data_IF_892498313637
#
_entry.id   IF_892498313637
#
_cell.length_a   1.000
_cell.length_b   1.000
_cell.length_c   1.000
_cell.angle_alpha   90.00
_cell.angle_beta   90.00
_cell.angle_gamma   90.00
#
_symmetry.space_group_name_H-M   'P 1'
#
loop_
_entity.id
_entity.type
_entity.pdbx_description
1 polymer ?
#
# COMPACT_ATOMS: atom_id res chain seq x y z
N UNK A 1 59.72 -6.01 21.30
CA UNK A 1 59.44 -4.92 21.14
C UNK A 1 58.71 -5.45 19.15
N UNK A 2 56.91 -5.33 19.23
CA UNK A 2 56.63 -5.25 18.07
C UNK A 2 54.95 -5.09 18.51
N UNK A 3 54.40 -4.23 18.37
CA UNK A 3 53.24 -3.99 18.90
C UNK A 3 52.17 -3.99 17.40
N UNK A 4 51.76 -5.01 17.37
CA UNK A 4 50.53 -5.18 16.22
C UNK A 4 49.49 -3.89 16.71
N UNK A 5 49.35 -3.32 15.85
CA UNK A 5 48.54 -2.33 16.11
C UNK A 5 47.16 -2.74 15.72
N UNK A 6 46.11 -2.81 16.44
CA UNK A 6 44.56 -3.41 16.24
C UNK A 6 44.01 -2.14 15.31
N UNK A 7 44.17 -0.96 15.48
CA UNK A 7 44.05 0.17 14.94
C UNK A 7 43.95 0.10 13.12
N UNK A 8 44.65 -0.35 12.12
CA UNK A 8 45.43 -0.39 11.07
C UNK A 8 43.82 -1.40 10.43
N UNK A 9 43.59 -2.66 11.11
CA UNK A 9 42.53 -3.46 10.03
C UNK A 9 41.13 -2.90 10.77
N UNK A 10 40.71 -1.91 11.91
CA UNK A 10 39.70 -1.23 11.76
C UNK A 10 39.33 -0.15 11.22
N UNK A 11 40.83 1.03 10.74
CA UNK A 11 40.80 1.87 10.13
C UNK A 11 40.28 1.23 8.28
N UNK A 12 40.99 0.31 8.53
CA UNK A 12 40.52 -0.29 6.89
C UNK A 12 39.22 -1.17 6.72
N UNK A 13 38.27 -1.64 7.90
CA UNK A 13 37.30 -1.64 7.28
C UNK A 13 36.29 -1.13 7.82
N UNK A 14 36.59 0.31 8.50
CA UNK A 14 35.77 1.75 8.34
C UNK A 14 35.69 2.12 6.95
N UNK A 15 37.00 2.31 6.72
CA UNK A 15 36.98 3.15 5.19
C UNK A 15 36.13 2.00 4.01
N UNK A 16 36.33 0.97 4.12
CA UNK A 16 35.25 0.30 3.38
C UNK A 16 33.66 0.01 3.35
N UNK A 17 33.27 0.14 4.37
CA UNK A 17 32.06 0.40 5.36
C UNK A 17 31.57 1.83 4.46
N UNK A 18 32.34 3.08 5.00
CA UNK A 18 32.11 4.52 3.97
C UNK A 18 32.24 4.32 2.85
N UNK A 19 32.78 3.76 1.72
CA UNK A 19 33.23 3.40 0.36
C UNK A 19 31.60 2.78 -0.02
N UNK A 20 30.72 1.74 0.53
CA UNK A 20 30.09 0.65 0.21
C UNK A 20 28.61 1.76 0.62
N UNK A 21 29.05 2.95 1.52
CA UNK A 21 27.72 2.93 1.88
C UNK A 21 27.12 4.55 1.28
N UNK A 22 27.95 5.20 0.32
CA UNK A 22 28.45 6.07 -0.70
C UNK A 22 27.60 5.67 -1.87
N UNK A 23 27.73 4.49 -2.08
CA UNK A 23 27.17 4.11 -3.39
C UNK A 23 25.74 3.32 -3.42
N UNK A 24 25.21 4.18 -1.94
CA UNK A 24 23.40 3.85 -1.98
C UNK A 24 23.21 4.76 -1.34
N UNK A 25 23.55 6.23 -1.13
CA UNK A 25 22.63 7.24 -0.78
C UNK A 25 23.07 8.59 -1.55
N UNK A 26 22.51 9.12 -2.67
CA UNK A 26 22.38 10.43 -2.86
C UNK A 26 20.99 10.74 -3.45
N UNK A 27 20.14 10.58 -3.30
CA UNK A 27 18.85 11.29 -2.86
C UNK A 27 18.13 11.64 -1.97
N UNK A 28 19.14 12.39 -1.34
CA UNK A 28 18.30 13.26 -0.01
C UNK A 28 18.05 14.87 0.18
N UNK A 29 17.02 15.11 -0.81
CA UNK A 29 16.96 16.57 -0.57
C UNK A 29 15.87 16.76 0.16
N UNK A 30 16.09 17.61 1.26
CA UNK A 30 15.46 17.79 2.92
C UNK A 30 15.88 19.11 3.20
N UNK A 31 14.95 20.28 2.32
CA UNK A 31 13.90 20.57 3.22
C UNK A 31 13.69 22.57 2.56
N UNK A 32 12.44 22.80 2.75
CA UNK A 32 12.34 23.74 3.26
C UNK A 32 10.53 24.25 3.79
N UNK A 33 10.54 24.75 4.69
CA UNK A 33 9.27 25.27 5.20
C UNK A 33 9.07 26.03 5.11
N UNK A 34 7.22 26.69 5.21
CA UNK A 34 6.58 27.74 6.19
C UNK A 34 6.53 28.89 5.12
N UNK A 35 5.22 29.56 4.76
CA UNK A 35 4.42 30.41 4.57
C UNK A 35 3.29 30.03 5.56
N UNK A 36 2.90 30.78 6.40
CA UNK A 36 1.22 30.70 6.94
C UNK A 36 1.21 32.56 7.30
N UNK A 37 0.32 32.99 7.95
CA UNK A 37 -1.04 31.76 8.24
C UNK A 37 -2.41 32.70 7.26
N UNK A 38 -3.70 32.58 7.66
CA UNK A 38 -5.16 33.59 8.01
C UNK A 38 -5.39 34.16 6.49
N UNK A 39 -6.68 33.65 6.48
CA UNK A 39 -8.16 34.14 6.39
C UNK A 39 -8.98 32.96 6.12
N UNK A 40 -10.04 32.73 7.10
CA UNK A 40 -11.54 33.35 7.64
C UNK A 40 -12.74 32.89 6.16
N UNK A 41 -13.09 32.00 6.99
CA UNK A 41 -14.74 32.09 6.10
C UNK A 41 -14.83 31.74 5.05
N UNK A 42 -15.66 30.44 4.96
CA UNK A 42 -16.96 30.41 4.48
C UNK A 42 -17.02 28.78 4.05
N UNK A 43 -17.80 27.98 4.71
CA UNK A 43 -18.39 26.80 3.92
C UNK A 43 -18.95 27.17 2.54
N UNK A 44 -18.45 26.52 1.98
CA UNK A 44 -19.44 26.20 0.44
C UNK A 44 -19.64 24.64 -0.11
N UNK A 45 -20.77 24.37 0.57
CA UNK A 45 -21.92 23.02 -0.62
C UNK A 45 -21.28 22.41 -1.56
N UNK A 46 -20.75 20.84 -0.95
CA UNK A 46 -20.78 20.07 -2.15
C UNK A 46 -21.34 20.55 -3.67
N UNK A 47 -21.42 20.84 -4.74
CA UNK A 47 -21.52 20.16 -5.80
C UNK A 47 -21.50 18.84 -6.31
N UNK A 48 -22.82 18.00 -6.58
CA UNK A 48 -22.69 17.37 -7.54
C UNK A 48 -22.08 15.61 -8.58
N UNK A 49 -22.00 14.69 -8.24
CA UNK A 49 -22.37 14.26 -8.84
C UNK A 49 -21.84 13.76 -10.24
N UNK A 50 -21.26 12.69 -10.51
CA UNK A 50 -20.91 12.08 -11.42
C UNK A 50 -21.39 10.13 -11.44
N UNK A 51 -22.81 10.06 -11.26
CA UNK A 51 -23.11 8.59 -11.37
C UNK A 51 -23.03 8.11 -13.11
N UNK A 52 -22.08 6.92 -13.44
CA UNK A 52 -22.60 6.30 -14.68
C UNK A 52 -23.91 5.55 -14.49
N UNK A 53 -24.71 5.89 -15.35
CA UNK A 53 -26.20 5.66 -15.69
C UNK A 53 -26.28 3.65 -15.51
N UNK A 54 -27.59 3.38 -15.03
CA UNK A 54 -28.26 2.41 -15.78
C UNK A 54 -27.52 0.58 -15.96
N UNK A 55 -27.70 0.42 -14.47
CA UNK A 55 -27.94 -0.89 -15.13
C UNK A 55 -28.90 -1.58 -14.29
N UNK A 56 -30.03 -1.98 -14.72
CA UNK A 56 -31.11 -2.80 -14.04
C UNK A 56 -30.71 -3.73 -13.50
N UNK A 57 -31.05 -4.04 -11.93
CA UNK A 57 -31.16 -5.20 -11.32
C UNK A 57 -32.10 -4.55 -10.01
N UNK A 58 -33.40 -5.15 -10.38
CA UNK A 58 -33.88 -5.11 -8.93
C UNK A 58 -33.95 -5.09 -7.85
N UNK A 59 -33.90 -4.40 -6.78
CA UNK A 59 -33.60 -5.45 -5.08
C UNK A 59 -34.41 -5.99 -5.00
N UNK A 60 -33.88 -7.68 -5.27
CA UNK A 60 -34.65 -8.50 -4.62
C UNK A 60 -34.38 -8.70 -3.03
N UNK A 61 -35.28 -8.63 -2.38
CA UNK A 61 -35.63 -8.88 -0.75
C UNK A 61 -34.66 -9.80 -0.83
N UNK A 62 -33.66 -9.56 0.43
CA UNK A 62 -32.33 -10.44 1.18
C UNK A 62 -33.73 -11.14 1.76
N UNK A 63 -34.14 -13.02 1.44
CA UNK A 63 -34.69 -13.55 2.46
C UNK A 63 -34.22 -14.58 2.63
N UNK A 64 -34.04 -14.31 4.58
CA UNK A 64 -33.74 -15.33 5.62
C UNK A 64 -32.69 -16.13 5.73
N UNK A 65 -31.34 -15.71 5.98
CA UNK A 65 -30.68 -16.59 7.08
C UNK A 65 -31.13 -17.96 6.82
N UNK A 66 -29.48 -18.20 6.94
CA UNK A 66 -28.69 -19.63 7.46
C UNK A 66 -27.59 -18.64 8.15
N UNK A 67 -27.13 -18.38 9.32
CA UNK A 67 -25.67 -18.12 10.16
C UNK A 67 -24.38 -18.81 8.95
N UNK A 68 -24.48 -18.36 7.71
CA UNK A 68 -23.41 -19.03 7.05
C UNK A 68 -21.79 -18.12 7.54
N UNK A 69 -20.85 -19.13 8.04
CA UNK A 69 -19.61 -18.46 8.56
C UNK A 69 -19.40 -17.08 7.74
N UNK A 70 -19.26 -16.01 7.91
CA UNK A 70 -18.76 -15.10 7.28
C UNK A 70 -17.58 -15.54 7.32
N UNK A 71 -16.80 -15.32 5.51
CA UNK A 71 -15.66 -15.11 5.53
C UNK A 71 -14.86 -14.23 6.09
N UNK A 72 -13.79 -14.08 6.75
CA UNK A 72 -12.97 -13.25 6.95
C UNK A 72 -12.48 -12.62 5.91
N UNK A 73 -12.63 -10.79 5.99
CA UNK A 73 -12.25 -10.17 4.85
C UNK A 73 -10.55 -10.07 4.86
N UNK A 74 -9.40 -10.54 4.58
CA UNK A 74 -8.57 -9.16 4.75
C UNK A 74 -8.38 -8.58 4.32
N UNK A 75 -7.53 -7.64 4.82
CA UNK A 75 -6.91 -6.31 4.12
C UNK A 75 -5.87 -6.57 3.30
N UNK A 76 -5.87 -5.09 2.72
CA UNK A 76 -4.66 -4.91 1.25
C UNK A 76 -3.29 -4.48 1.80
N UNK A 77 -2.27 -5.38 1.34
CA UNK A 77 -0.57 -4.95 1.89
C UNK A 77 -0.58 -3.51 1.91
N UNK A 78 -1.10 -3.08 0.56
CA UNK A 78 -0.83 -1.62 0.11
C UNK A 78 -1.21 -0.61 0.21
N UNK A 79 -2.37 -0.79 0.82
CA UNK A 79 -3.21 0.34 0.83
C UNK A 79 -4.72 0.37 2.08
N UNK A 80 -4.39 -1.25 3.04
CA UNK A 80 -5.38 -1.27 4.09
C UNK A 80 -7.05 -1.56 4.01
N UNK A 81 -7.10 -1.10 2.33
CA UNK A 81 -8.58 -1.50 2.29
C UNK A 81 -9.01 -2.93 2.28
N UNK A 82 -10.14 -3.30 2.46
CA UNK A 82 -10.92 -4.36 2.59
C UNK A 82 -10.62 -5.38 0.77
N UNK A 83 -10.48 -6.13 0.94
CA UNK A 83 -10.23 -7.19 -0.27
C UNK A 83 -11.46 -7.60 -0.95
N UNK A 84 -11.20 -7.95 -2.29
CA UNK A 84 -12.38 -8.86 -2.29
C UNK A 84 -12.24 -10.13 -3.11
N UNK A 85 -12.39 -11.24 -3.10
CA UNK A 85 -12.27 -12.39 -3.91
C UNK A 85 -12.48 -12.17 -5.51
N UNK A 86 -11.77 -12.24 -6.17
CA UNK A 86 -11.74 -12.65 -8.07
C UNK A 86 -10.87 -13.82 -8.25
N UNK A 87 -11.25 -13.57 -9.69
CA UNK A 87 -10.44 -15.15 -10.25
C UNK A 87 -10.11 -14.38 -11.56
N UNK A 88 -8.69 -14.85 -11.56
CA UNK A 88 -7.82 -14.86 -12.88
C UNK A 88 -7.93 -16.40 -13.51
N UNK A 89 -8.22 -15.72 -14.93
CA UNK A 89 -8.19 -17.57 -15.48
C UNK A 89 -6.93 -17.75 -16.24
N UNK A 90 -6.23 -17.00 -16.08
CA UNK A 90 -4.57 -17.48 -16.70
C UNK A 90 -3.38 -16.77 -15.83
N UNK A 91 -2.03 -17.10 -15.53
CA UNK A 91 -1.03 -16.25 -15.20
C UNK A 91 -0.80 -17.01 -13.75
N UNK A 92 0.23 -15.95 -13.09
CA UNK A 92 0.90 -16.37 -11.85
C UNK A 92 -0.52 -16.44 -10.57
N UNK A 93 -1.21 -15.61 -10.83
CA UNK A 93 -2.40 -15.52 -10.10
C UNK A 93 -4.35 -16.14 -10.49
N UNK A 94 -3.72 -17.22 -11.29
CA UNK A 94 -5.09 -18.14 -12.08
C UNK A 94 -5.39 -18.68 -10.79
N UNK A 95 -7.14 -18.75 -10.63
CA UNK A 95 -7.88 -19.16 -9.96
C UNK A 95 -8.40 -18.53 -8.94
N UNK A 96 -8.68 -18.41 -7.78
CA UNK A 96 -9.05 -17.15 -6.98
C UNK A 96 -8.68 -16.63 -6.18
N UNK A 97 -8.09 -15.57 -5.80
CA UNK A 97 -7.34 -14.69 -4.74
C UNK A 97 -8.07 -13.30 -4.47
N UNK A 98 -7.58 -13.28 -3.49
CA UNK A 98 -8.00 -11.80 -2.62
C UNK A 98 -7.27 -10.47 -3.74
N UNK A 99 -7.93 -9.57 -4.01
CA UNK A 99 -7.67 -8.33 -4.71
C UNK A 99 -8.26 -7.21 -4.83
N UNK A 100 -7.47 -6.36 -4.43
CA UNK A 100 -7.47 -5.22 -3.53
C UNK A 100 -9.37 -4.28 -4.06
N UNK A 101 -10.23 -3.91 -3.53
CA UNK A 101 -11.51 -3.26 -3.94
C UNK A 101 -10.91 -2.22 -4.43
N UNK A 102 -9.87 -1.34 -4.24
CA UNK A 102 -9.36 0.01 -5.00
C UNK A 102 -9.11 -0.09 -6.11
N UNK A 103 -9.13 -1.15 -6.81
CA UNK A 103 -8.48 -1.72 -8.21
C UNK A 103 -9.19 -0.68 -9.26
N UNK A 104 -8.54 0.18 -10.14
CA UNK A 104 -6.97 -0.03 -10.46
C UNK A 104 -5.89 0.65 -9.98
N UNK A 105 -6.67 1.64 -8.90
CA UNK A 105 -5.78 2.81 -8.03
C UNK A 105 -4.70 1.59 -7.25
N UNK A 106 -5.17 0.69 -6.33
CA UNK A 106 -4.34 -0.07 -6.00
C UNK A 106 -4.32 -1.85 -6.51
N UNK A 107 -3.14 -2.00 -6.82
CA UNK A 107 -3.06 -3.43 -7.43
C UNK A 107 -2.82 -4.54 -6.59
N UNK A 108 -2.98 -4.29 -4.74
CA UNK A 108 -2.65 -4.97 -3.98
C UNK A 108 -3.04 -6.55 -4.68
N UNK A 109 -2.51 -8.04 -4.26
CA UNK A 109 -3.54 -8.90 -4.02
C UNK A 109 -2.60 -10.26 -2.84
N UNK A 110 -3.47 -10.76 -2.36
CA UNK A 110 -2.78 -12.29 -1.64
C UNK A 110 -3.37 -13.47 -2.08
N UNK A 111 -2.79 -14.84 -1.87
CA UNK A 111 -3.24 -15.73 -2.52
C UNK A 111 -4.47 -16.19 -1.37
N UNK A 112 -5.15 -16.97 -1.86
CA UNK A 112 -6.15 -17.87 -1.06
C UNK A 112 -5.75 -19.62 -1.13
N UNK A 113 -4.41 -19.43 0.33
CA UNK A 113 -4.55 -21.09 0.70
C UNK A 113 -5.81 -21.82 1.04
N UNK A 114 -6.38 -22.80 0.49
CA UNK A 114 -7.08 -23.77 1.18
C UNK A 114 -6.46 -25.09 1.11
#
# INVERSE_FOLDING_TARGET
MAGHTPSALKALISTLRRLLSQAAGSTSDQERPSAAPEVLSSEPTQPAKNSPTKRTKKPRKPAATKPQPKPIVPACPHCKTPMVIKVARTGQNAGEFWGCAGYPKCRGIRPIFR
#
